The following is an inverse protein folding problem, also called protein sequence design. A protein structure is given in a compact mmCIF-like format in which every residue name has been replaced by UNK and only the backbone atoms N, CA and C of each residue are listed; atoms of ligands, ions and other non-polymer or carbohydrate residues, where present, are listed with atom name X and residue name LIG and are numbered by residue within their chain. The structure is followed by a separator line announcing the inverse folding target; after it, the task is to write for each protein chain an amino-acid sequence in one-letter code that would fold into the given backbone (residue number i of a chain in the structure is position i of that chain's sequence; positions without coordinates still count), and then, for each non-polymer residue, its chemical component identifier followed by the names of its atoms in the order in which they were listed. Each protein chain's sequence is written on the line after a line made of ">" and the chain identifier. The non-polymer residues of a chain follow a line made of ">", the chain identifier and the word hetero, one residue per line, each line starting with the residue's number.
data_IF_351112663746
#
_entry.id   IF_351112663746
#
_cell.length_a   1.000
_cell.length_b   1.000
_cell.length_c   1.000
_cell.angle_alpha   90.00
_cell.angle_beta   90.00
_cell.angle_gamma   90.00
#
_symmetry.space_group_name_H-M   'P 1'
#
loop_
_entity.id
_entity.type
_entity.pdbx_description
1 polymer ?
#
# COMPACT_ATOMS: atom_id res chain seq x y z
N UNK A 1 45.90 -44.15 29.55
CA UNK A 1 45.88 -43.16 30.45
C UNK A 1 44.78 -42.43 30.28
N UNK A 2 43.41 -41.89 30.68
CA UNK A 2 43.41 -42.44 32.45
C UNK A 2 43.54 -40.42 32.91
N UNK A 3 42.16 -39.49 33.10
CA UNK A 3 42.16 -38.74 34.16
C UNK A 3 40.70 -37.93 33.68
N UNK A 4 40.03 -38.91 34.64
CA UNK A 4 38.57 -38.62 34.97
C UNK A 4 38.68 -37.20 35.84
N UNK A 5 37.87 -35.51 35.86
CA UNK A 5 37.97 -34.56 36.31
C UNK A 5 35.96 -35.11 36.90
N UNK A 6 36.05 -35.05 38.46
CA UNK A 6 35.19 -35.06 39.41
C UNK A 6 35.18 -33.33 39.42
N UNK A 7 33.59 -32.94 39.22
CA UNK A 7 33.11 -31.57 39.92
C UNK A 7 32.36 -32.03 41.12
N UNK A 8 32.51 -31.25 42.41
CA UNK A 8 32.01 -31.50 43.26
C UNK A 8 30.57 -30.49 43.57
N UNK A 9 29.90 -30.97 44.46
CA UNK A 9 27.97 -30.89 44.44
C UNK A 9 28.68 -30.38 45.60
N UNK A 10 28.66 -28.68 45.87
CA UNK A 10 28.01 -28.18 47.31
C UNK A 10 26.77 -28.39 48.26
N UNK A 11 26.22 -29.00 48.80
CA UNK A 11 25.13 -29.16 49.51
C UNK A 11 24.64 -27.29 50.14
N UNK A 12 24.10 -27.66 50.21
CA UNK A 12 23.78 -25.68 51.07
C UNK A 12 22.52 -26.45 51.75
N UNK A 13 22.88 -25.99 52.94
CA UNK A 13 21.89 -26.57 54.14
C UNK A 13 21.13 -25.57 54.49
N UNK A 14 19.56 -25.69 54.59
CA UNK A 14 18.54 -25.30 54.77
C UNK A 14 19.14 -24.79 56.23
N UNK A 15 18.83 -23.43 56.87
CA UNK A 15 18.78 -22.53 58.01
C UNK A 15 16.96 -22.38 58.64
N UNK A 16 17.15 -23.02 59.48
CA UNK A 16 15.07 -23.12 60.11
C UNK A 16 15.57 -21.71 60.85
N UNK A 17 14.54 -20.77 60.37
CA UNK A 17 14.25 -18.74 60.55
C UNK A 17 13.12 -19.49 62.09
N UNK A 18 13.72 -18.69 63.22
CA UNK A 18 12.79 -19.05 64.17
C UNK A 18 11.54 -18.27 64.27
N UNK A 19 9.61 -18.95 64.96
CA UNK A 19 8.40 -17.87 64.69
C UNK A 19 8.73 -17.66 65.57
N UNK A 20 8.47 -16.04 65.31
CA UNK A 20 7.85 -15.23 66.03
C UNK A 20 7.99 -13.65 65.51
N UNK A 21 7.48 -13.50 63.91
CA UNK A 21 7.43 -12.19 63.84
C UNK A 21 6.13 -11.94 63.00
N UNK A 22 4.83 -12.15 63.74
CA UNK A 22 3.82 -11.65 63.15
C UNK A 22 3.36 -10.44 63.95
N UNK A 23 3.54 -9.24 62.75
CA UNK A 23 2.94 -8.19 63.02
C UNK A 23 3.26 -7.07 61.71
N UNK A 24 1.83 -7.44 60.81
CA UNK A 24 1.88 -5.50 60.11
C UNK A 24 2.66 -6.15 58.91
N UNK A 25 2.75 -6.62 57.62
CA UNK A 25 2.50 -6.66 56.19
C UNK A 25 1.48 -6.37 55.63
N UNK A 26 0.87 -5.09 55.51
CA UNK A 26 -0.06 -4.30 54.89
C UNK A 26 0.28 -4.86 52.60
N UNK A 27 -0.77 -6.08 52.81
CA UNK A 27 -0.68 -6.94 51.74
C UNK A 27 -0.81 -5.35 50.27
N UNK A 28 0.02 -4.71 49.82
CA UNK A 28 -0.58 -3.64 48.97
C UNK A 28 -0.57 -4.97 47.75
N UNK A 29 -1.40 -5.19 46.91
CA UNK A 29 -1.82 -5.70 46.19
C UNK A 29 -1.38 -4.86 44.99
N UNK A 30 -0.67 -4.66 44.12
CA UNK A 30 -0.17 -3.85 43.16
C UNK A 30 -1.24 -4.25 41.90
N UNK A 31 -2.18 -3.83 41.56
CA UNK A 31 -3.08 -4.46 40.43
C UNK A 31 -2.11 -3.95 39.28
N UNK A 32 -1.88 -4.87 39.28
CA UNK A 32 -1.03 -4.50 37.19
C UNK A 32 -2.33 -4.53 36.59
N UNK A 33 -2.76 -3.48 36.37
CA UNK A 33 -3.75 -3.05 35.32
C UNK A 33 -3.20 -3.18 34.01
N UNK A 34 -3.13 -3.77 32.99
CA UNK A 34 -2.81 -4.50 32.35
C UNK A 34 -2.86 -2.51 31.19
N UNK A 35 -1.63 -2.36 30.73
CA UNK A 35 -2.10 -1.49 30.09
C UNK A 35 -2.73 -2.05 28.34
N UNK A 36 -3.49 -2.21 28.65
CA UNK A 36 -4.49 -2.33 27.52
C UNK A 36 -4.33 -1.09 26.59
N UNK A 37 -3.25 -1.21 26.15
CA UNK A 37 -2.81 -0.07 24.71
C UNK A 37 -4.60 -0.09 24.04
N UNK A 38 -4.94 0.64 24.35
CA UNK A 38 -6.06 1.50 23.66
C UNK A 38 -5.75 1.76 22.20
N UNK A 39 -5.69 0.56 21.60
CA UNK A 39 -6.39 1.08 19.93
C UNK A 39 -7.56 1.15 20.07
N UNK A 40 -7.86 2.86 20.10
CA UNK A 40 -9.05 3.15 20.21
C UNK A 40 -9.68 2.81 18.90
N UNK A 41 -10.61 1.84 19.55
CA UNK A 41 -11.50 1.32 18.17
C UNK A 41 -12.41 2.67 17.63
N UNK A 42 -12.35 2.92 16.70
CA UNK A 42 -13.10 4.42 15.98
C UNK A 42 -14.54 4.04 16.12
N UNK A 43 -14.61 4.14 17.35
CA UNK A 43 -15.90 4.01 17.33
C UNK A 43 -16.97 5.40 17.32
N UNK A 44 -17.54 5.53 15.74
CA UNK A 44 -18.37 6.39 15.92
C UNK A 44 -19.46 6.54 16.45
N UNK A 45 -20.07 7.26 17.22
CA UNK A 45 -21.64 6.95 18.17
C UNK A 45 -22.45 7.23 17.03
N UNK A 46 -22.87 7.19 15.78
CA UNK A 46 -23.85 7.41 14.53
C UNK A 46 -22.90 6.95 13.51
N UNK A 47 -23.45 7.07 12.37
CA UNK A 47 -23.20 6.78 10.89
C UNK A 47 -23.07 7.90 10.63
N UNK A 48 -21.47 8.07 9.73
CA UNK A 48 -20.62 9.29 9.16
C UNK A 48 -21.92 9.27 8.01
N UNK A 49 -21.99 10.53 7.88
CA UNK A 49 -22.86 10.73 6.28
C UNK A 49 -21.48 11.90 5.71
N UNK A 50 -21.00 12.28 6.03
CA UNK A 50 -19.54 13.19 5.46
C UNK A 50 -18.18 12.90 5.49
N UNK A 51 -18.16 12.20 5.21
CA UNK A 51 -16.69 11.19 5.38
C UNK A 51 -15.63 12.46 4.26
N UNK A 52 -14.76 12.66 4.99
CA UNK A 52 -13.35 12.97 4.41
C UNK A 52 -12.11 12.05 4.94
N UNK A 53 -11.60 11.16 3.69
CA UNK A 53 -10.34 10.91 3.29
C UNK A 53 -9.08 11.89 3.39
N UNK A 54 -8.61 11.99 4.55
CA UNK A 54 -7.90 12.67 4.50
C UNK A 54 -6.42 12.89 3.71
N UNK A 55 -6.14 11.69 2.93
CA UNK A 55 -4.97 11.47 2.38
C UNK A 55 -5.83 10.42 0.71
N UNK A 56 -4.74 10.42 -0.51
CA UNK A 56 -5.29 9.50 -1.67
C UNK A 56 -5.72 7.86 -1.22
N UNK A 57 -5.06 7.72 -0.63
CA UNK A 57 -5.49 6.29 -0.39
C UNK A 57 -6.47 6.09 0.00
N UNK A 58 -6.46 6.73 1.28
CA UNK A 58 -7.88 6.23 2.17
C UNK A 58 -9.24 6.70 1.21
N UNK A 59 -9.09 8.26 0.50
CA UNK A 59 -9.91 8.72 -0.44
C UNK A 59 -10.41 7.21 -1.55
N UNK A 60 -9.31 6.90 -2.17
CA UNK A 60 -9.72 5.70 -3.20
C UNK A 60 -10.19 4.53 -2.07
N UNK A 61 -10.30 4.07 -1.06
CA UNK A 61 -11.12 3.34 -0.44
C UNK A 61 -12.25 3.30 -0.47
N UNK A 62 -12.76 4.99 0.30
CA UNK A 62 -13.81 5.69 0.36
C UNK A 62 -14.77 5.46 -0.84
N UNK A 63 -14.09 5.60 -2.45
CA UNK A 63 -14.90 5.44 -3.46
C UNK A 63 -15.12 3.72 -3.95
N UNK A 64 -14.49 3.35 -3.45
CA UNK A 64 -14.59 1.68 -3.23
C UNK A 64 -15.45 1.08 -2.15
N UNK A 65 -16.07 1.86 -1.49
CA UNK A 65 -16.74 1.54 -0.16
C UNK A 65 -17.82 2.43 0.05
N UNK A 66 -17.85 3.52 0.02
CA UNK A 66 -19.29 4.38 -0.03
C UNK A 66 -19.15 5.90 -0.49
N UNK A 67 -19.06 5.72 -2.14
CA UNK A 67 -18.60 7.11 -2.54
C UNK A 67 -19.67 8.00 -2.27
N UNK A 68 -20.88 7.80 -1.83
CA UNK A 68 -22.03 8.77 -1.43
C UNK A 68 -21.82 9.35 -0.44
N UNK A 69 -21.24 8.98 0.09
CA UNK A 69 -20.72 9.62 1.73
C UNK A 69 -19.45 10.26 1.62
N UNK A 70 -18.23 10.20 0.88
CA UNK A 70 -17.55 10.76 0.51
C UNK A 70 -17.57 12.46 0.04
N UNK A 71 -16.84 13.34 0.73
CA UNK A 71 -16.90 15.05 0.74
C UNK A 71 -16.01 15.18 -0.53
N UNK A 72 -15.10 14.25 -1.32
CA UNK A 72 -14.32 15.63 -1.77
C UNK A 72 -12.66 14.90 -2.05
N UNK A 73 -12.64 15.12 -3.32
CA UNK A 73 -11.12 14.78 -3.70
C UNK A 73 -9.86 15.26 -2.63
N UNK A 74 -8.70 14.76 -3.13
CA UNK A 74 -7.37 14.84 -2.59
C UNK A 74 -6.50 15.95 -3.66
N UNK A 75 -6.66 15.84 -4.77
CA UNK A 75 -6.41 16.33 -6.34
C UNK A 75 -7.43 16.06 -7.27
N UNK A 76 -7.61 16.96 -7.99
CA UNK A 76 -7.84 16.87 -9.38
C UNK A 76 -8.09 15.25 -9.89
N UNK A 77 -9.04 14.78 -10.31
CA UNK A 77 -9.42 13.71 -11.13
C UNK A 77 -9.20 13.70 -12.38
N UNK A 78 -8.44 12.57 -13.17
CA UNK A 78 -8.26 12.52 -14.89
C UNK A 78 -9.48 12.56 -15.54
N UNK A 79 -10.12 13.45 -15.88
CA UNK A 79 -11.81 13.58 -16.76
C UNK A 79 -12.08 12.12 -17.20
N UNK A 80 -10.55 11.47 -17.75
CA UNK A 80 -10.70 10.10 -18.45
C UNK A 80 -11.57 9.01 -17.66
N UNK A 81 -11.18 9.14 -16.22
CA UNK A 81 -11.75 8.53 -15.00
C UNK A 81 -13.36 8.46 -14.52
N UNK A 82 -13.77 9.68 -15.44
CA UNK A 82 -15.48 9.92 -15.29
C UNK A 82 -16.07 8.93 -15.89
N UNK A 83 -16.20 8.17 -16.44
CA UNK A 83 -16.64 6.99 -17.34
C UNK A 83 -16.62 4.95 -15.89
N UNK A 84 -15.84 5.60 -15.13
CA UNK A 84 -15.37 4.75 -13.96
C UNK A 84 -15.94 4.78 -12.91
N UNK A 85 -16.46 6.04 -12.56
CA UNK A 85 -16.84 6.92 -11.02
C UNK A 85 -18.37 6.69 -10.88
N UNK A 86 -19.22 6.42 -10.17
CA UNK A 86 -20.53 6.94 -9.88
C UNK A 86 -20.60 8.19 -10.04
N UNK A 87 -22.51 8.08 -10.36
CA UNK A 87 -22.55 9.74 -10.92
C UNK A 87 -22.52 10.51 -9.28
N UNK A 88 -22.22 11.51 -9.98
CA UNK A 88 -21.94 12.23 -8.67
C UNK A 88 -20.65 12.56 -7.87
N UNK A 89 -19.79 11.06 -7.81
CA UNK A 89 -18.28 11.35 -7.32
C UNK A 89 -17.54 11.55 -7.95
N UNK A 90 -17.63 12.04 -9.42
CA UNK A 90 -16.42 12.89 -9.66
C UNK A 90 -16.42 14.16 -9.92
N UNK A 91 -17.83 14.76 -9.66
CA UNK A 91 -18.06 16.45 -9.43
C UNK A 91 -17.66 16.87 -7.95
N UNK A 92 -17.27 15.83 -6.81
CA UNK A 92 -17.00 16.50 -5.95
C UNK A 92 -15.80 17.52 -5.74
N UNK A 93 -15.71 18.11 -4.75
CA UNK A 93 -15.00 19.31 -4.82
C UNK A 93 -13.28 18.77 -4.40
N UNK A 94 -12.51 19.81 -4.98
CA UNK A 94 -11.03 19.46 -4.17
C UNK A 94 -10.73 19.85 -3.22
N UNK A 95 -10.22 19.45 -1.87
CA UNK A 95 -10.17 19.92 -0.91
C UNK A 95 -8.97 19.82 -0.62
N UNK A 96 -7.73 19.11 -1.06
CA UNK A 96 -6.93 18.75 -0.72
C UNK A 96 -6.75 17.54 -0.02
N UNK A 97 -5.49 17.75 0.50
CA UNK A 97 -5.36 16.08 1.91
C UNK A 97 -3.34 16.15 2.10
N UNK A 98 -3.01 15.33 2.97
CA UNK A 98 -2.12 15.29 3.70
C UNK A 98 -0.94 13.96 2.64
N UNK A 99 -0.61 14.58 1.63
CA UNK A 99 0.50 13.36 1.13
C UNK A 99 1.94 14.25 0.68
N UNK A 100 2.72 13.93 0.17
CA UNK A 100 3.95 13.80 -0.61
C UNK A 100 4.19 15.36 -0.50
N UNK A 101 5.59 15.87 -0.58
CA UNK A 101 5.77 17.26 -0.18
C UNK A 101 5.38 18.38 0.33
N UNK A 102 4.74 17.57 1.69
CA UNK A 102 4.04 18.58 2.71
C UNK A 102 3.00 19.32 2.07
N UNK A 103 2.39 18.75 1.43
CA UNK A 103 0.85 19.17 1.05
C UNK A 103 -0.29 18.77 2.17
N UNK A 104 -1.36 19.55 2.33
CA UNK A 104 -2.49 19.84 3.34
C UNK A 104 -3.21 20.01 2.49
N UNK A 105 -4.53 19.80 3.51
CA UNK A 105 -5.72 20.11 3.01
C UNK A 105 -5.99 21.67 3.16
N UNK A 106 -6.93 22.17 1.95
CA UNK A 106 -7.28 23.64 2.28
C UNK A 106 -8.69 23.46 3.95
N UNK A 107 -8.35 24.13 4.83
CA UNK A 107 -8.99 23.89 5.90
C UNK A 107 -10.17 24.55 5.76
N UNK A 108 -10.14 25.44 5.00
CA UNK A 108 -11.79 26.53 5.05
C UNK A 108 -12.41 25.93 3.86
N UNK A 109 -12.11 25.11 2.99
CA UNK A 109 -12.80 24.68 2.48
C UNK A 109 -13.52 23.15 2.98
N UNK A 110 -12.67 22.65 3.76
CA UNK A 110 -12.64 21.15 4.23
C UNK A 110 -13.64 21.72 5.23
N UNK A 111 -13.65 22.37 5.95
CA UNK A 111 -15.08 23.02 7.67
C UNK A 111 -16.21 23.10 6.30
N UNK A 112 -15.93 23.90 4.89
CA UNK A 112 -17.02 24.39 4.62
C UNK A 112 -18.17 23.08 4.20
N UNK A 113 -17.22 21.99 4.40
CA UNK A 113 -17.75 21.00 3.50
C UNK A 113 -18.41 19.99 5.24
N UNK A 114 -18.24 20.70 6.38
CA UNK A 114 -18.73 20.21 7.61
C UNK A 114 -18.83 18.28 7.52
N UNK A 115 -17.03 17.90 7.63
CA UNK A 115 -17.07 16.56 7.59
C UNK A 115 -17.39 15.84 9.21
N UNK A 116 -18.47 14.93 9.51
CA UNK A 116 -18.35 14.02 10.49
C UNK A 116 -17.50 12.75 11.20
N UNK A 117 -16.50 12.37 10.00
CA UNK A 117 -15.88 11.74 10.28
C UNK A 117 -14.40 12.07 9.34
N UNK A 118 -12.95 11.56 9.86
CA UNK A 118 -12.04 12.27 8.70
C UNK A 118 -11.43 10.80 8.99
N UNK A 119 -11.19 10.15 8.22
CA UNK A 119 -10.32 8.63 7.66
C UNK A 119 -8.43 9.04 7.60
N UNK A 120 -7.72 8.77 8.10
CA UNK A 120 -6.47 9.21 7.78
C UNK A 120 -5.47 7.52 7.48
N UNK A 121 -4.69 7.44 6.83
CA UNK A 121 -3.37 6.42 6.71
C UNK A 121 -2.68 6.38 7.89
N UNK A 122 -2.30 5.37 8.51
CA UNK A 122 -1.32 5.54 9.50
C UNK A 122 -0.06 6.63 9.47
N UNK A 123 0.69 6.14 8.07
CA UNK A 123 1.62 6.54 8.08
C UNK A 123 2.01 8.20 8.32
N UNK A 124 0.59 8.83 7.66
CA UNK A 124 0.24 9.94 8.16
C UNK A 124 0.05 10.82 8.87
N UNK A 125 -0.04 10.01 10.28
CA UNK A 125 -0.41 10.80 11.65
C UNK A 125 1.15 10.78 12.43
N UNK A 126 0.76 12.11 13.15
CA UNK A 126 1.78 12.76 13.83
C UNK A 126 0.72 13.68 14.82
N UNK A 127 1.70 13.96 15.75
CA UNK A 127 1.51 14.95 17.09
C UNK A 127 1.08 15.84 16.66
N UNK A 128 1.80 16.52 15.72
CA UNK A 128 0.92 18.03 15.26
C UNK A 128 -0.18 17.80 14.30
N UNK A 129 -0.61 17.38 13.80
CA UNK A 129 -1.88 16.90 12.88
C UNK A 129 -2.65 16.45 13.72
N UNK A 130 -2.79 15.19 14.63
CA UNK A 130 -3.68 14.66 15.08
C UNK A 130 -4.04 16.12 16.60
N UNK A 131 -3.08 16.84 16.95
CA UNK A 131 -3.66 18.29 17.95
C UNK A 131 -4.79 19.31 16.49
N UNK A 132 -3.96 19.01 15.48
CA UNK A 132 -5.13 20.43 14.71
C UNK A 132 -6.02 19.53 14.38
N UNK A 133 -6.39 18.27 14.10
CA UNK A 133 -7.65 17.82 13.41
C UNK A 133 -8.59 17.13 15.02
N UNK A 134 -8.13 17.33 16.27
CA UNK A 134 -8.82 17.20 17.51
C UNK A 134 -9.38 18.60 17.89
N UNK A 135 -8.59 19.67 17.24
CA UNK A 135 -9.50 21.00 17.55
C UNK A 135 -10.85 21.38 16.35
N UNK A 136 -10.64 20.54 15.38
CA UNK A 136 -11.82 20.38 14.57
C UNK A 136 -12.95 19.98 15.56
N UNK A 137 -13.11 18.99 16.29
CA UNK A 137 -14.15 18.55 17.28
C UNK A 137 -14.61 17.10 16.34
N UNK A 138 -14.30 16.84 15.35
CA UNK A 138 -14.38 16.05 14.10
C UNK A 138 -13.94 14.47 14.77
N UNK A 139 -14.30 13.28 14.89
CA UNK A 139 -13.91 11.84 15.16
C UNK A 139 -13.08 11.96 14.06
N UNK A 140 -11.70 11.34 14.53
CA UNK A 140 -10.75 11.60 13.95
C UNK A 140 -9.77 9.51 13.69
N UNK A 141 -10.10 8.83 12.52
CA UNK A 141 -9.83 7.32 12.34
C UNK A 141 -8.22 6.78 11.51
N UNK A 142 -7.89 6.44 12.36
CA UNK A 142 -6.63 5.85 11.14
C UNK A 142 -6.34 4.26 10.77
N UNK A 143 -6.47 3.96 9.33
CA UNK A 143 -5.88 2.66 8.84
C UNK A 143 -4.77 2.50 8.70
N UNK A 144 -4.39 0.92 8.50
CA UNK A 144 -3.11 1.04 8.70
C UNK A 144 -2.01 1.20 7.27
N UNK A 145 -2.91 0.58 6.05
CA UNK A 145 -2.20 0.38 5.21
C UNK A 145 -0.85 0.58 4.58
N UNK A 146 -0.33 0.11 5.49
CA UNK A 146 1.50 -0.13 5.45
C UNK A 146 1.86 -0.85 4.11
N UNK A 147 0.87 -2.16 3.90
CA UNK A 147 1.21 -2.82 3.01
C UNK A 147 0.17 -3.30 2.22
N UNK A 148 -0.04 -4.29 1.20
CA UNK A 148 -0.89 -4.56 0.56
C UNK A 148 -1.67 -5.96 1.33
N UNK A 149 -1.15 -6.43 2.18
CA UNK A 149 -1.76 -7.50 3.47
C UNK A 149 -2.56 -6.45 4.47
N UNK A 150 -2.65 -5.10 4.44
CA UNK A 150 -3.59 -4.68 5.49
C UNK A 150 -4.51 -4.49 4.89
N UNK A 151 -4.78 -4.02 3.29
CA UNK A 151 -6.04 -3.91 3.04
C UNK A 151 -7.10 -4.49 3.17
N UNK A 152 -7.31 -5.81 3.37
CA UNK A 152 -8.55 -6.98 3.87
C UNK A 152 -9.08 -6.31 5.48
N UNK A 153 -8.13 -6.19 6.36
CA UNK A 153 -8.63 -5.36 7.86
C UNK A 153 -8.91 -4.28 7.94
N UNK A 154 -8.13 -3.05 6.91
CA UNK A 154 -8.99 -2.07 6.47
C UNK A 154 -10.58 -1.40 6.20
N UNK A 155 -10.02 -2.90 4.77
CA UNK A 155 -11.48 -2.35 4.04
C UNK A 155 -12.57 -2.94 5.14
N UNK A 156 -12.43 -4.08 6.37
CA UNK A 156 -13.27 -4.45 7.33
C UNK A 156 -13.74 -2.92 8.40
N UNK A 157 -12.45 -2.76 9.00
CA UNK A 157 -12.66 -1.35 9.73
C UNK A 157 -13.44 -0.33 9.20
N UNK A 158 -13.51 0.07 7.78
CA UNK A 158 -13.97 1.00 7.18
C UNK A 158 -15.29 0.79 6.79
N UNK A 159 -15.48 -0.07 6.56
CA UNK A 159 -16.91 -0.78 6.61
C UNK A 159 -17.75 -0.93 7.65
N UNK A 160 -17.43 -1.27 8.90
CA UNK A 160 -17.62 -0.91 10.13
C UNK A 160 -17.98 0.80 10.41
N UNK A 161 -17.02 1.31 9.98
CA UNK A 161 -17.49 2.92 10.45
C UNK A 161 -18.12 3.46 9.87
N UNK A 162 -18.39 3.11 8.91
CA UNK A 162 -19.61 3.68 7.94
C UNK A 162 -20.65 2.78 7.25
N UNK A 163 -21.18 2.19 8.74
CA UNK A 163 -22.19 1.64 8.62
C UNK A 163 -22.51 0.53 7.55
N UNK A 164 -21.49 0.58 6.47
CA UNK A 164 -20.99 -0.46 5.74
C UNK A 164 -20.65 -2.23 5.85
N UNK A 165 -20.72 -2.87 6.90
CA UNK A 165 -19.86 -3.54 7.38
C UNK A 165 -20.45 -5.07 5.96
N UNK A 166 -21.20 -4.93 5.57
CA UNK A 166 -21.62 -5.93 4.13
C UNK A 166 -20.46 -5.86 3.58
N UNK A 167 -20.15 -4.24 2.58
CA UNK A 167 -19.91 -3.87 1.74
C UNK A 167 -18.45 -4.11 1.93
N UNK A 168 -17.42 -4.12 3.44
CA UNK A 168 -16.33 -3.92 3.90
C UNK A 168 -15.70 -5.54 3.72
N UNK A 169 -16.97 -6.49 4.33
CA UNK A 169 -16.80 -7.70 4.21
C UNK A 169 -16.57 -8.38 2.88
N UNK A 170 -16.90 -7.78 1.89
CA UNK A 170 -17.14 -8.38 0.37
C UNK A 170 -16.05 -7.77 0.10
N UNK A 171 -15.35 -7.08 0.15
CA UNK A 171 -14.12 -6.17 -0.64
C UNK A 171 -13.21 -6.85 0.44
N UNK A 172 -13.01 -6.85 1.53
CA UNK A 172 -12.16 -7.68 2.29
C UNK A 172 -12.00 -9.14 1.57
N UNK A 173 -12.74 -9.85 1.98
CA UNK A 173 -12.87 -11.44 0.79
C UNK A 173 -12.12 -11.05 -0.64
N UNK A 174 -12.57 -10.15 -1.29
CA UNK A 174 -12.01 -10.37 -2.79
C UNK A 174 -10.65 -9.89 -2.80
N UNK A 175 -10.11 -8.94 -1.71
CA UNK A 175 -8.68 -8.59 -1.87
C UNK A 175 -8.20 -9.67 -1.28
N UNK A 176 -8.64 -10.50 -0.29
CA UNK A 176 -7.74 -11.71 0.32
C UNK A 176 -7.74 -12.91 -0.68
N UNK A 177 -8.49 -12.94 -1.89
CA UNK A 177 -8.68 -14.21 -2.83
C UNK A 177 -7.36 -13.25 -3.56
N UNK A 178 -7.71 -12.02 -4.07
CA UNK A 178 -6.28 -11.52 -4.71
C UNK A 178 -5.17 -11.85 -4.77
N UNK A 179 -4.74 -11.81 -3.57
CA UNK A 179 -3.47 -11.74 -2.11
C UNK A 179 -3.02 -13.13 -2.15
N UNK A 180 -4.13 -14.07 -2.13
CA UNK A 180 -3.97 -15.15 -2.29
C UNK A 180 -3.55 -16.01 -3.70
N UNK A 181 -4.30 -15.64 -4.66
CA UNK A 181 -3.75 -15.85 -5.98
C UNK A 181 -2.11 -16.09 -6.54
N UNK A 182 -2.05 -14.17 -5.82
CA UNK A 182 -0.73 -13.89 -6.47
C UNK A 182 0.56 -14.43 -5.83
N UNK A 183 0.18 -15.20 -4.05
CA UNK A 183 1.01 -15.94 -3.27
C UNK A 183 1.81 -17.22 -4.09
N UNK A 184 0.66 -17.61 -4.66
CA UNK A 184 0.08 -19.08 -5.02
C UNK A 184 1.54 -18.83 -6.03
N UNK A 185 1.39 -17.56 -7.00
CA UNK A 185 1.88 -17.19 -8.32
C UNK A 185 3.35 -17.22 -7.83
N UNK A 186 3.54 -16.70 -6.54
CA UNK A 186 5.08 -16.64 -6.44
C UNK A 186 5.89 -17.55 -6.04
N UNK A 187 4.77 -18.69 -5.52
CA UNK A 187 5.33 -20.34 -4.90
C UNK A 187 5.38 -21.01 -6.30
N UNK A 188 4.81 -20.99 -7.21
CA UNK A 188 4.76 -21.37 -8.67
C UNK A 188 6.47 -20.89 -8.87
N UNK A 189 6.89 -19.84 -9.15
CA UNK A 189 8.06 -19.15 -9.71
C UNK A 189 9.18 -20.21 -8.67
N UNK A 190 8.94 -19.98 -7.45
CA UNK A 190 9.88 -20.86 -6.46
C UNK A 190 9.98 -22.21 -7.00
N UNK A 191 8.97 -22.86 -6.97
CA UNK A 191 8.71 -24.39 -7.32
C UNK A 191 9.78 -24.73 -8.58
N UNK A 192 9.48 -23.74 -9.71
CA UNK A 192 10.12 -24.06 -11.20
C UNK A 192 11.40 -23.65 -11.12
N UNK A 193 12.07 -23.12 -9.93
CA UNK A 193 13.29 -22.47 -9.37
C UNK A 193 13.64 -21.52 -10.44
N UNK A 194 12.31 -20.76 -11.45
CA UNK A 194 12.46 -19.43 -12.06
C UNK A 194 13.51 -18.49 -11.63
N UNK A 195 14.79 -18.13 -12.55
CA UNK A 195 14.95 -16.98 -11.68
C UNK A 195 14.60 -15.57 -11.93
N UNK A 196 14.28 -14.67 -10.50
CA UNK A 196 13.62 -13.99 -10.46
C UNK A 196 14.19 -12.66 -11.48
N UNK A 197 13.38 -11.56 -12.17
CA UNK A 197 13.88 -10.72 -13.07
C UNK A 197 14.08 -9.17 -11.96
N UNK A 198 15.03 -8.66 -12.19
CA UNK A 198 15.15 -7.75 -11.58
C UNK A 198 14.62 -6.39 -12.58
N UNK A 199 13.79 -4.92 -11.76
CA UNK A 199 12.42 -4.49 -12.50
C UNK A 199 13.32 -2.65 -12.02
N UNK A 200 13.65 -2.08 -12.69
CA UNK A 200 13.71 -0.85 -12.60
C UNK A 200 12.43 0.05 -12.52
N UNK A 201 12.21 0.87 -11.81
CA UNK A 201 11.00 1.47 -11.67
C UNK A 201 11.52 2.96 -11.95
N UNK A 202 11.03 3.43 -13.06
CA UNK A 202 11.54 4.50 -13.53
C UNK A 202 10.59 6.33 -13.36
N UNK A 203 11.17 6.91 -12.79
CA UNK A 203 10.05 7.71 -12.30
C UNK A 203 10.69 8.96 -12.89
N UNK A 204 9.87 9.98 -12.62
CA UNK A 204 9.88 11.71 -13.39
C UNK A 204 10.37 11.48 -14.30
N UNK A 205 10.33 12.91 -15.15
CA UNK A 205 10.07 12.87 -17.13
C UNK A 205 11.46 11.90 -17.28
N UNK A 206 12.48 12.47 -16.68
CA UNK A 206 13.79 11.81 -17.34
C UNK A 206 13.99 10.23 -16.99
N UNK A 207 13.47 9.90 -16.44
CA UNK A 207 13.18 8.26 -15.44
C UNK A 207 14.21 7.99 -14.83
N UNK A 208 14.98 8.93 -14.30
CA UNK A 208 16.43 8.88 -13.31
C UNK A 208 16.04 9.10 -11.71
N UNK A 209 14.78 8.98 -11.55
CA UNK A 209 14.36 9.24 -10.33
C UNK A 209 13.56 7.50 -10.17
N UNK A 210 13.61 6.82 -8.84
CA UNK A 210 13.54 5.74 -8.38
C UNK A 210 13.00 5.27 -7.33
N UNK A 211 12.65 4.23 -6.75
CA UNK A 211 12.15 3.58 -5.23
C UNK A 211 13.37 2.90 -4.55
N UNK A 212 13.58 3.03 -3.24
CA UNK A 212 14.62 1.87 -2.28
C UNK A 212 13.83 0.78 -2.29
N UNK A 213 14.34 -0.66 -2.51
CA UNK A 213 14.30 -1.52 -1.90
C UNK A 213 13.53 -1.77 -0.62
N UNK A 214 12.41 -2.24 -0.51
CA UNK A 214 11.41 -2.21 0.45
C UNK A 214 10.64 -1.06 1.15
N UNK A 215 10.59 -0.23 0.26
CA UNK A 215 9.54 1.27 -0.18
C UNK A 215 8.22 0.97 -0.47
N UNK A 216 7.08 1.07 0.57
CA UNK A 216 6.00 1.10 0.03
C UNK A 216 5.61 1.47 -1.58
N UNK A 217 6.46 2.55 -2.03
CA UNK A 217 6.17 2.97 -3.29
C UNK A 217 6.55 1.78 -4.56
N UNK A 218 7.37 0.83 -4.10
CA UNK A 218 8.02 -0.13 -4.71
C UNK A 218 7.61 -1.41 -4.58
N UNK A 219 6.34 -1.53 -3.77
CA UNK A 219 5.63 -2.94 -3.05
C UNK A 219 5.34 -3.75 -4.43
N UNK A 220 5.11 -2.99 -5.29
CA UNK A 220 4.09 -3.70 -6.44
C UNK A 220 5.43 -5.06 -7.19
N UNK A 221 6.53 -4.41 -7.21
CA UNK A 221 7.77 -5.24 -7.53
C UNK A 221 7.71 -6.63 -6.77
N UNK A 222 8.10 -6.60 -5.45
CA UNK A 222 8.21 -8.29 -5.12
C UNK A 222 6.86 -8.66 -5.27
N UNK A 223 5.98 -8.17 -5.24
CA UNK A 223 4.50 -8.92 -5.11
C UNK A 223 4.61 -9.35 -6.64
N UNK A 224 4.79 -8.48 -7.80
CA UNK A 224 5.07 -9.60 -8.92
C UNK A 224 6.37 -10.65 -9.15
N UNK A 225 7.05 -10.67 -8.24
CA UNK A 225 8.03 -12.14 -7.95
C UNK A 225 9.31 -11.36 -8.81
N UNK A 226 9.29 -10.02 -8.72
CA UNK A 226 11.00 -9.79 -9.15
C UNK A 226 11.70 -8.49 -8.57
N UNK A 227 12.87 -8.06 -8.26
CA UNK A 227 13.43 -7.31 -6.94
C UNK A 227 13.65 -6.07 -7.84
N UNK A 228 13.50 -5.27 -7.14
CA UNK A 228 13.91 -3.98 -7.82
C UNK A 228 15.69 -4.01 -7.05
N UNK A 229 16.28 -3.38 -8.39
CA UNK A 229 18.13 -3.55 -7.91
C UNK A 229 18.55 -2.12 -6.82
N UNK A 230 17.75 -1.45 -7.23
CA UNK A 230 18.12 -0.15 -6.02
C UNK A 230 18.22 -0.53 -4.81
N UNK A 231 19.14 -0.51 -4.08
CA UNK A 231 19.17 -0.45 -2.53
C UNK A 231 20.14 0.52 -1.66
N UNK A 232 18.91 1.31 -0.83
CA UNK A 232 18.91 2.69 -0.04
C UNK A 232 20.14 2.41 0.75
N UNK A 233 21.02 3.14 1.12
CA UNK A 233 21.63 2.99 2.39
C UNK A 233 20.82 2.62 4.21
N UNK A 234 21.29 2.54 4.82
CA UNK A 234 20.43 2.47 5.94
C UNK A 234 20.03 3.54 6.73
N UNK A 235 20.72 4.25 6.89
CA UNK A 235 20.85 5.94 7.14
C UNK A 235 20.05 7.02 6.93
N UNK A 236 19.18 6.74 5.70
CA UNK A 236 18.35 7.35 4.86
C UNK A 236 17.30 6.95 5.64
N UNK A 237 16.66 5.96 6.60
CA UNK A 237 15.54 6.25 7.60
C UNK A 237 14.41 6.25 6.74
N UNK A 238 13.27 6.83 6.92
CA UNK A 238 12.04 6.94 6.72
C UNK A 238 12.22 7.05 5.22
N UNK A 239 12.84 8.15 4.51
CA UNK A 239 13.32 8.24 2.98
C UNK A 239 13.15 6.86 2.31
N UNK A 240 14.34 6.12 3.00
CA UNK A 240 13.97 4.54 2.37
C UNK A 240 11.97 3.59 1.94
N UNK A 241 11.47 4.36 3.03
CA UNK A 241 10.07 4.06 2.56
C UNK A 241 9.53 4.41 2.02
N UNK A 242 9.39 5.89 2.24
CA UNK A 242 8.78 6.54 1.22
C UNK A 242 9.01 7.64 0.32
N UNK A 243 10.24 8.34 0.15
CA UNK A 243 10.62 9.04 -0.85
C UNK A 243 11.49 8.22 -2.27
N UNK A 244 11.24 9.28 -2.90
CA UNK A 244 11.98 9.24 -4.79
C UNK A 244 13.35 9.44 -3.82
N UNK A 245 13.84 8.84 -4.61
CA UNK A 245 15.52 8.59 -4.49
C UNK A 245 15.82 8.90 -6.76
N UNK A 246 16.80 9.96 -6.30
CA UNK A 246 17.55 10.65 -7.94
C UNK A 246 18.82 9.73 -7.65
N UNK A 247 18.82 8.93 -8.80
CA UNK A 247 19.66 8.37 -9.27
C UNK A 247 20.64 8.87 -10.55
N UNK A 248 21.83 8.34 -11.17
CA UNK A 248 22.36 8.53 -12.08
C UNK A 248 22.32 7.56 -13.51
N UNK A 249 22.74 7.91 -14.44
CA UNK A 249 22.50 6.82 -15.43
C UNK A 249 24.11 6.09 -15.66
N UNK A 250 24.78 6.46 -15.06
CA UNK A 250 25.86 5.29 -15.00
C UNK A 250 25.31 3.98 -13.64
N UNK A 251 24.59 4.47 -12.77
CA UNK A 251 24.01 3.67 -11.76
C UNK A 251 23.28 2.93 -12.52
N UNK A 252 22.25 3.52 -13.33
CA UNK A 252 21.28 2.32 -13.84
C UNK A 252 21.91 1.62 -14.85
N UNK A 253 22.76 1.75 -15.36
CA UNK A 253 23.72 1.18 -16.61
C UNK A 253 24.37 0.09 -15.62
N UNK A 254 24.99 -0.29 -14.53
CA UNK A 254 25.30 -0.70 -13.60
C UNK A 254 24.60 -1.98 -13.18
N UNK A 255 23.38 -1.47 -12.70
CA UNK A 255 21.87 -2.18 -12.76
C UNK A 255 21.73 -2.85 -13.82
N UNK A 256 21.76 -2.64 -15.10
CA UNK A 256 21.39 -3.46 -16.60
C UNK A 256 20.02 -4.02 -16.02
N UNK A 257 18.90 -3.89 -15.81
CA UNK A 257 17.63 -4.55 -15.15
C UNK A 257 17.04 -5.29 -16.36
N UNK A 258 16.72 -6.20 -15.77
CA UNK A 258 15.87 -7.25 -17.14
C UNK A 258 14.49 -6.03 -17.45
N UNK A 259 14.11 -5.41 -16.89
CA UNK A 259 12.46 -4.57 -17.20
C UNK A 259 12.88 -3.46 -16.57
N UNK A 260 12.34 -2.71 -17.01
CA UNK A 260 11.85 -1.07 -16.76
C UNK A 260 10.14 -0.93 -16.93
N UNK A 261 9.75 -0.51 -15.65
CA UNK A 261 8.37 -0.31 -15.95
C UNK A 261 8.59 1.28 -15.06
N UNK A 262 7.75 1.78 -15.78
CA UNK A 262 6.64 3.63 -15.62
C UNK A 262 5.37 4.02 -15.09
N UNK A 263 5.41 4.96 -14.83
CA UNK A 263 3.73 5.60 -14.70
C UNK A 263 3.97 6.59 -15.61
N UNK A 264 5.31 7.34 -16.11
CA UNK A 264 5.86 8.86 -16.56
C UNK A 264 5.22 8.71 -18.16
N UNK A 265 4.07 8.97 -18.40
CA UNK A 265 4.03 8.80 -20.12
C UNK A 265 4.70 9.50 -21.10
N UNK A 266 5.12 10.72 -20.96
CA UNK A 266 6.32 11.36 -21.23
C UNK A 266 7.63 11.20 -21.43
N UNK A 267 8.02 10.24 -20.04
CA UNK A 267 9.35 9.50 -20.19
C UNK A 267 9.21 8.04 -21.18
N UNK A 268 8.27 7.53 -20.90
CA UNK A 268 7.67 6.51 -21.62
C UNK A 268 7.99 6.61 -23.23
N UNK A 269 7.09 8.20 -23.59
CA UNK A 269 7.15 7.86 -24.95
C UNK A 269 8.71 8.74 -25.74
N UNK A 270 9.49 9.23 -25.15
CA UNK A 270 10.51 9.61 -25.26
C UNK A 270 12.21 8.64 -25.42
N UNK A 271 11.45 7.54 -24.63
CA UNK A 271 12.77 6.70 -24.14
C UNK A 271 13.48 5.93 -25.54
N UNK A 272 12.73 5.80 -26.39
CA UNK A 272 13.23 5.36 -28.13
C UNK A 272 14.38 6.15 -28.51
N UNK A 273 14.02 7.69 -27.80
CA UNK A 273 15.21 8.70 -28.36
C UNK A 273 16.31 9.25 -27.79
N UNK A 274 16.30 8.34 -26.40
CA UNK A 274 17.18 8.66 -25.43
C UNK A 274 18.72 7.60 -25.18
N UNK A 275 19.63 8.13 -25.98
CA UNK A 275 20.77 7.34 -26.60
C UNK A 275 21.70 6.31 -25.66
N UNK A 276 21.77 7.19 -24.45
CA UNK A 276 21.44 6.40 -22.87
C UNK A 276 21.30 5.34 -22.17
N UNK A 277 19.64 5.33 -22.80
CA UNK A 277 18.62 4.15 -22.21
C UNK A 277 18.96 3.02 -23.58
N UNK A 278 19.34 3.40 -24.66
CA UNK A 278 19.36 2.30 -25.45
C UNK A 278 20.56 0.96 -25.15
N UNK A 279 21.47 1.23 -24.51
CA UNK A 279 22.45 0.49 -23.81
C UNK A 279 21.77 -0.32 -22.97
N UNK A 280 20.53 -0.31 -22.49
CA UNK A 280 19.83 -1.48 -21.64
C UNK A 280 19.66 -2.59 -21.78
N UNK A 281 19.66 -3.73 -21.29
CA UNK A 281 19.13 -4.72 -21.93
C UNK A 281 17.73 -4.74 -22.17
N UNK A 282 16.87 -4.46 -20.89
CA UNK A 282 15.63 -4.24 -20.52
C UNK A 282 15.18 -3.55 -21.84
N UNK A 283 15.91 -2.03 -22.61
CA UNK A 283 15.34 -1.46 -23.85
C UNK A 283 15.49 -2.19 -25.16
N UNK A 284 16.60 -3.14 -25.54
CA UNK A 284 17.26 -3.64 -26.46
C UNK A 284 16.55 -4.82 -26.66
N UNK A 285 15.58 -5.73 -25.90
CA UNK A 285 14.73 -6.98 -25.39
C UNK A 285 13.56 -6.39 -25.65
N UNK A 286 12.82 -4.71 -25.62
CA UNK A 286 11.38 -4.26 -25.64
C UNK A 286 10.75 -5.12 -24.47
N UNK A 287 11.65 -4.33 -23.37
CA UNK A 287 11.41 -5.00 -21.86
C UNK A 287 10.81 -3.57 -21.05
N UNK A 288 10.45 -2.79 -21.77
CA UNK A 288 9.65 -1.52 -20.76
C UNK A 288 7.83 -1.42 -21.23
N UNK A 289 7.65 -1.40 -19.82
CA UNK A 289 6.18 -1.56 -19.77
C UNK A 289 5.38 -0.28 -19.26
N UNK A 290 4.60 0.48 -19.63
CA UNK A 290 3.74 1.07 -19.00
C UNK A 290 2.55 1.18 -18.47
N UNK A 291 2.86 1.57 -16.88
CA UNK A 291 1.37 0.74 -16.21
C UNK A 291 0.29 1.33 -16.56
N UNK A 292 -0.62 0.59 -15.97
CA UNK A 292 -2.24 1.02 -16.21
C UNK A 292 -1.87 2.78 -15.27
N UNK A 293 -3.45 3.67 -15.69
CA UNK A 293 -3.61 4.69 -14.86
C UNK A 293 -4.98 4.86 -13.86
N UNK A 294 -5.62 3.80 -15.38
CA UNK A 294 -7.54 3.37 -14.96
C UNK A 294 -7.78 3.34 -13.83
N UNK A 295 -9.16 3.51 -12.96
CA UNK A 295 -9.23 4.72 -13.04
C UNK A 295 -7.84 5.73 -11.82
N UNK A 296 -7.20 4.91 -11.33
CA UNK A 296 -6.08 5.40 -10.35
C UNK A 296 -4.58 4.54 -10.95
N UNK A 297 -3.78 5.49 -10.73
CA UNK A 297 -2.70 4.74 -10.98
C UNK A 297 -2.13 3.64 -10.21
N UNK A 298 -1.74 2.14 -11.08
CA UNK A 298 -1.70 1.21 -10.68
C UNK A 298 -0.34 0.94 -9.35
N UNK A 299 0.65 0.69 -9.79
CA UNK A 299 1.89 0.72 -8.86
C UNK A 299 1.88 1.55 -8.08
N UNK A 300 1.61 2.50 -8.25
CA UNK A 300 2.25 3.27 -6.98
C UNK A 300 1.35 5.09 -7.74
N UNK A 301 1.86 6.40 -6.31
CA UNK A 301 1.26 7.76 -6.12
C UNK A 301 0.25 8.11 -6.67
N UNK A 302 -0.78 7.38 -5.54
CA UNK A 302 -0.61 7.28 -4.50
C UNK A 302 -0.57 5.47 -4.39
N UNK A 303 0.48 4.85 -3.13
CA UNK A 303 0.24 3.50 -2.91
C UNK A 303 -0.90 2.60 -2.68
N UNK A 304 -1.91 2.80 -3.74
CA UNK A 304 -3.15 1.98 -3.28
C UNK A 304 -3.56 0.35 -3.49
N UNK A 305 -5.31 0.38 -3.41
CA UNK A 305 -4.96 -1.58 -3.26
C UNK A 305 -5.13 -1.81 -4.80
N UNK A 306 -4.86 -0.88 -5.90
CA UNK A 306 -4.68 -1.18 -7.49
C UNK A 306 -3.52 -1.66 -7.45
N UNK A 307 -2.24 -1.70 -6.42
CA UNK A 307 -1.46 -2.56 -6.44
C UNK A 307 -1.28 -4.12 -6.81
N UNK A 308 -2.32 -4.99 -6.57
CA UNK A 308 -2.23 -5.80 -6.58
C UNK A 308 -2.63 -6.17 -7.95
N UNK A 309 -3.64 -5.48 -8.58
CA UNK A 309 -3.74 -5.78 -10.13
C UNK A 309 -2.46 -5.59 -11.00
N UNK A 310 -1.83 -4.56 -10.44
CA UNK A 310 -0.01 -4.56 -11.36
C UNK A 310 0.30 -5.13 -10.56
N UNK A 311 0.35 -6.16 -9.97
CA UNK A 311 1.44 -7.18 -9.68
C UNK A 311 1.32 -8.25 -10.40
N UNK A 312 0.10 -8.58 -10.57
CA UNK A 312 -0.51 -9.55 -11.53
C UNK A 312 -0.20 -9.37 -13.03
N UNK A 313 -0.70 -7.96 -13.45
CA UNK A 313 -0.40 -7.60 -14.70
C UNK A 313 1.11 -7.79 -15.13
N UNK A 314 2.00 -6.93 -14.07
CA UNK A 314 3.45 -6.71 -14.13
C UNK A 314 4.24 -8.45 -14.17
N UNK A 315 3.79 -9.12 -13.45
CA UNK A 315 4.06 -10.69 -13.55
C UNK A 315 4.05 -11.20 -14.84
N UNK A 316 2.77 -11.31 -15.09
CA UNK A 316 2.20 -11.94 -16.43
C UNK A 316 3.31 -11.20 -17.61
N UNK A 317 3.75 -9.91 -17.74
CA UNK A 317 4.56 -9.25 -18.78
C UNK A 317 6.07 -9.70 -18.31
N UNK A 318 6.62 -10.36 -16.87
CA UNK A 318 7.54 -10.66 -16.70
C UNK A 318 8.07 -12.43 -17.20
N UNK A 319 7.18 -13.03 -16.91
CA UNK A 319 7.26 -14.11 -16.87
C UNK A 319 5.73 -14.85 -17.79
N UNK A 320 6.19 -14.56 -18.81
CA UNK A 320 4.93 -15.31 -20.58
C UNK A 320 5.23 -16.71 -20.65
N UNK A 321 6.64 -16.74 -20.33
CA UNK A 321 6.55 -18.40 -20.64
C UNK A 321 6.61 -19.73 -19.50
N UNK A 322 5.86 -18.75 -18.14
CA UNK A 322 5.52 -19.57 -17.17
C UNK A 322 4.31 -20.21 -17.36
N UNK A 323 3.37 -21.33 -17.56
CA UNK A 323 2.25 -21.93 -17.81
C UNK A 323 1.35 -21.42 -17.25
N UNK A 324 1.47 -21.40 -15.69
CA UNK A 324 0.41 -21.14 -14.81
C UNK A 324 0.35 -19.37 -14.97
N UNK A 325 0.92 -18.86 -15.03
CA UNK A 325 1.55 -17.31 -15.20
C UNK A 325 0.80 -16.91 -16.63
N UNK A 326 1.11 -17.44 -17.60
CA UNK A 326 0.81 -17.77 -19.26
C UNK A 326 -0.99 -17.37 -18.92
N UNK A 327 -1.15 -18.45 -18.01
CA UNK A 327 -2.85 -18.78 -18.37
C UNK A 327 -3.74 -17.50 -17.53
N UNK A 328 -2.79 -16.84 -16.78
CA UNK A 328 -3.60 -15.95 -15.90
C UNK A 328 -4.59 -14.70 -16.97
N UNK A 329 -5.73 -15.11 -16.76
CA UNK A 329 -7.00 -14.14 -17.58
C UNK A 329 -6.72 -12.80 -16.70
N UNK A 330 -5.72 -11.65 -17.29
CA UNK A 330 -5.91 -10.35 -16.60
C UNK A 330 -6.92 -9.65 -16.70
N UNK A 331 -7.28 -9.77 -18.44
CA UNK A 331 -8.89 -9.11 -18.75
C UNK A 331 -10.19 -9.59 -17.69
N UNK A 332 -10.50 -10.75 -17.69
CA UNK A 332 -11.49 -11.27 -16.94
C UNK A 332 -10.90 -10.52 -15.28
N UNK A 333 -9.84 -10.52 -14.83
CA UNK A 333 -9.40 -10.11 -13.61
C UNK A 333 -9.68 -8.59 -13.13
N UNK A 334 -9.53 -7.83 -14.50
CA UNK A 334 -9.67 -6.68 -14.11
C UNK A 334 -11.33 -6.95 -13.98
N UNK A 335 -11.97 -7.07 -15.29
CA UNK A 335 -13.41 -6.56 -14.74
C UNK A 335 -14.14 -7.06 -13.88
N UNK A 336 -13.48 -8.10 -13.05
CA UNK A 336 -14.30 -8.37 -11.84
C UNK A 336 -13.55 -7.62 -10.89
N UNK A 337 -12.55 -6.87 -10.91
CA UNK A 337 -12.31 -5.70 -9.48
C UNK A 337 -12.92 -4.91 -9.96
N UNK A 338 -13.05 -4.10 -11.22
CA UNK A 338 -13.79 -3.32 -11.74
C UNK A 338 -15.15 -2.72 -11.17
N UNK A 339 -15.72 -4.62 -11.06
CA UNK A 339 -17.10 -4.61 -10.52
C UNK A 339 -17.54 -5.00 -9.35
N UNK A 340 -16.29 -5.67 -8.84
CA UNK A 340 -16.54 -5.30 -7.11
C UNK A 340 -15.58 -3.95 -6.39
N UNK A 341 -15.12 -3.72 -6.71
CA UNK A 341 -14.81 -2.40 -5.91
C UNK A 341 -15.30 -1.03 -6.52
N UNK A 342 -15.45 -0.90 -7.20
CA UNK A 342 -16.00 0.19 -7.94
C UNK A 342 -17.40 0.20 -8.77
N UNK A 343 -18.25 -0.80 -8.88
CA UNK A 343 -19.78 -0.82 -8.91
C UNK A 343 -19.81 -0.70 -10.92
N UNK A 344 -18.59 -0.96 -11.16
CA UNK A 344 -18.54 -0.81 -12.71
C UNK A 344 -18.23 -1.90 -13.76
N UNK A 345 -19.27 -2.13 -14.83
CA UNK A 345 -18.85 -3.49 -15.62
C UNK A 345 -18.46 -3.42 -16.86
N UNK A 346 -16.84 -3.17 -16.73
CA UNK A 346 -16.37 -3.10 -18.08
C UNK A 346 -16.27 -4.25 -19.22
N UNK A 347 -16.96 -3.45 -20.69
CA UNK A 347 -16.44 -4.83 -21.62
C UNK A 347 -14.94 -5.36 -21.49
N UNK A 348 -15.03 -6.16 -22.50
CA UNK A 348 -13.51 -6.66 -22.84
C UNK A 348 -12.74 -5.81 -23.31
N UNK A 349 -12.98 -5.26 -24.24
CA UNK A 349 -12.25 -3.96 -25.00
C UNK A 349 -11.58 -2.84 -24.40
N UNK A 350 -12.39 -2.44 -23.20
CA UNK A 350 -12.45 -1.47 -22.39
C UNK A 350 -11.40 -1.72 -21.29
N UNK A 351 -11.19 -3.38 -21.04
CA UNK A 351 -10.48 -4.05 -19.68
C UNK A 351 -8.71 -4.15 -20.69
N UNK A 352 -9.03 -4.54 -21.92
CA UNK A 352 -8.09 -4.74 -22.78
C UNK A 352 -7.15 -3.18 -22.88
N UNK A 353 -8.03 -2.26 -23.23
CA UNK A 353 -7.18 -0.71 -23.28
C UNK A 353 -7.05 -0.17 -22.26
N UNK A 354 -7.24 -0.42 -20.95
CA UNK A 354 -6.35 -0.26 -19.74
C UNK A 354 -5.56 -0.88 -19.65
N UNK A 355 -5.36 -2.55 -19.72
CA UNK A 355 -4.13 -3.26 -19.34
C UNK A 355 -3.00 -3.18 -20.43
N UNK A 356 -3.33 -2.09 -21.43
CA UNK A 356 -2.10 -1.38 -22.36
C UNK A 356 -1.75 -0.26 -22.37
N UNK A 357 -2.14 0.48 -20.86
CA UNK A 357 -1.70 2.00 -20.48
C UNK A 357 -2.68 2.67 -20.78
N UNK A 358 -3.66 2.66 -21.90
CA UNK A 358 -4.59 3.27 -22.73
C UNK A 358 -5.66 4.18 -21.43
N UNK A 359 -6.22 5.35 -21.72
CA UNK A 359 -7.23 5.49 -21.15
C UNK A 359 -8.54 5.51 -21.89
N UNK A 360 -9.84 5.39 -20.97
CA UNK A 360 -11.03 5.33 -22.07
C UNK A 360 -11.63 6.46 -22.36
#
# INVERSE_FOLDING_TARGET
>A
MGSIIVSNFKTYRMRILPKNWMKSVGLTVLLMVPNLSYAQSCMTNHDPERVYGANPIVTYMLVAMAPEKMIGWNFPVSPQAKEIFPAGVFEKPVIGGWFGQGRTPNMEVLLANHPDLIVMSGAMVNPKRQEMLQKLGVPVCDLKLDTLNDYPSDFRDLGNWLGKAERGELLATKMEALIAQQMQLKEVLAKRKVSLKTVYYAQDPNGLATECRGSIHAETIPWAGAVNPHVCPADQGKYSRYGKVAINIETLLKYNPDAIVTQEKAFYEKLASLPSWQALKAVKNNQVFFAPQTPFRWLDRPPSFMRILAAQWLMQKLYPNVPEIAALDTVKTTQEFFQDFFQVILSKQQAEQILQGGTL
#
